data_IF_699763567276
#
_entry.id   IF_699763567276
#
_cell.length_a   1.000
_cell.length_b   1.000
_cell.length_c   1.000
_cell.angle_alpha   90.00
_cell.angle_beta   90.00
_cell.angle_gamma   90.00
#
_symmetry.space_group_name_H-M   'P 1'
#
loop_
_entity.id
_entity.type
_entity.pdbx_description
1 polymer ?
#
# COMPACT_ATOMS: atom_id res chain seq x y z
N UNK A 1 11.16 55.62 78.66
CA UNK A 1 9.66 55.02 77.84
C UNK A 1 10.12 55.39 76.50
N UNK A 2 9.48 54.11 75.80
CA UNK A 2 9.85 53.03 75.13
C UNK A 2 8.88 54.07 73.96
N UNK A 3 9.37 54.32 72.51
CA UNK A 3 8.64 54.26 71.13
C UNK A 3 9.71 53.48 69.81
N UNK A 4 9.17 52.96 69.47
CA UNK A 4 9.66 52.27 67.85
C UNK A 4 8.52 52.65 66.56
N UNK A 5 8.97 53.09 65.70
CA UNK A 5 8.29 52.74 64.45
C UNK A 5 9.18 51.73 63.85
N UNK A 6 9.32 50.24 63.17
CA UNK A 6 8.34 49.96 62.05
C UNK A 6 9.22 50.51 60.52
N UNK A 7 9.86 49.44 60.27
CA UNK A 7 10.14 49.70 58.96
C UNK A 7 9.60 48.57 58.21
N UNK A 8 9.08 48.47 56.67
CA UNK A 8 8.15 47.82 55.82
C UNK A 8 9.45 47.53 55.15
N UNK A 9 9.83 46.42 55.18
CA UNK A 9 10.38 45.43 53.81
C UNK A 9 9.50 45.24 52.86
N UNK A 10 9.92 45.72 51.95
CA UNK A 10 9.42 45.15 50.19
C UNK A 10 10.09 44.17 49.89
N UNK A 11 9.80 42.76 49.68
CA UNK A 11 10.03 41.72 49.23
C UNK A 11 10.18 41.78 47.44
N UNK A 12 11.59 42.03 46.77
CA UNK A 12 11.21 41.92 45.26
C UNK A 12 11.65 40.30 45.49
N UNK A 13 10.55 39.58 44.46
CA UNK A 13 10.63 38.20 44.50
C UNK A 13 10.96 38.42 42.74
N UNK A 14 12.26 37.66 42.36
CA UNK A 14 13.09 37.47 41.33
C UNK A 14 12.60 36.11 40.77
N UNK A 15 12.20 36.23 40.00
CA UNK A 15 11.48 35.35 39.35
C UNK A 15 11.99 34.29 38.33
N UNK A 16 13.49 33.69 39.02
CA UNK A 16 14.12 32.74 37.75
C UNK A 16 13.52 32.01 36.57
N UNK A 17 13.36 32.58 35.48
CA UNK A 17 12.73 31.21 34.57
C UNK A 17 13.46 30.26 34.26
N UNK A 18 13.61 29.51 34.57
CA UNK A 18 14.10 27.73 34.30
C UNK A 18 13.24 27.75 32.51
N UNK A 19 14.36 27.34 31.84
CA UNK A 19 14.03 27.35 30.16
C UNK A 19 14.09 25.71 30.57
N UNK A 20 13.03 24.65 30.85
CA UNK A 20 12.76 23.44 30.73
C UNK A 20 13.25 23.31 28.88
N UNK A 21 14.45 23.16 28.67
CA UNK A 21 15.09 22.59 27.51
C UNK A 21 14.36 20.91 27.66
N UNK A 22 12.77 20.79 26.72
CA UNK A 22 12.77 19.22 26.38
C UNK A 22 13.52 18.48 26.29
N UNK A 23 14.01 17.65 26.39
CA UNK A 23 14.41 16.34 26.37
C UNK A 23 13.61 15.81 25.43
N UNK A 24 14.05 15.87 23.54
CA UNK A 24 13.67 15.49 22.65
C UNK A 24 13.88 13.97 22.53
N UNK A 25 12.78 13.15 22.90
CA UNK A 25 13.24 12.09 23.10
C UNK A 25 14.05 11.31 22.12
N UNK A 26 15.28 10.82 22.97
CA UNK A 26 16.06 10.30 21.21
C UNK A 26 15.47 9.50 20.03
N UNK A 27 15.71 9.07 18.86
CA UNK A 27 14.81 8.30 18.25
C UNK A 27 15.28 6.90 18.54
N UNK A 28 14.49 6.13 18.80
CA UNK A 28 14.47 4.93 19.20
C UNK A 28 14.68 3.70 18.11
N UNK A 29 16.55 3.69 17.99
CA UNK A 29 16.94 3.06 17.04
C UNK A 29 16.34 1.59 16.57
N UNK A 30 15.78 1.39 15.33
CA UNK A 30 15.37 0.44 14.80
C UNK A 30 16.20 -1.14 14.96
N UNK A 31 15.70 -1.83 15.83
CA UNK A 31 16.71 -2.64 16.07
C UNK A 31 16.55 -4.16 14.69
N UNK A 32 18.20 -4.17 15.24
CA UNK A 32 19.14 -5.02 13.77
C UNK A 32 18.46 -6.53 13.77
N UNK A 33 18.38 -6.86 14.63
CA UNK A 33 17.64 -8.36 14.75
C UNK A 33 16.54 -8.24 14.71
N UNK A 34 15.62 -9.86 14.55
CA UNK A 34 14.40 -10.51 14.38
C UNK A 34 14.11 -10.31 15.97
N UNK A 35 12.65 -9.74 16.23
CA UNK A 35 12.44 -9.99 17.97
C UNK A 35 12.09 -11.30 17.83
N UNK A 36 11.87 -12.27 19.25
CA UNK A 36 11.74 -13.52 19.38
C UNK A 36 10.46 -13.84 19.68
N UNK A 37 8.87 -12.55 19.84
CA UNK A 37 7.70 -13.06 19.52
C UNK A 37 7.20 -11.71 18.81
N UNK A 38 6.23 -11.78 17.81
CA UNK A 38 5.16 -11.19 17.39
C UNK A 38 4.55 -9.90 18.64
N UNK A 39 4.80 -9.38 18.41
CA UNK A 39 4.44 -7.85 19.43
C UNK A 39 3.05 -7.45 19.25
N UNK A 40 1.79 -7.76 18.35
CA UNK A 40 0.85 -7.10 18.17
C UNK A 40 -0.65 -7.89 17.83
N UNK A 41 -1.50 -7.58 18.01
CA UNK A 41 -2.77 -7.88 18.21
C UNK A 41 -3.18 -7.56 16.40
N UNK A 42 -2.40 -8.82 15.45
CA UNK A 42 -2.97 -8.52 14.03
C UNK A 42 -1.88 -8.08 13.21
N UNK A 43 -2.25 -8.31 11.81
CA UNK A 43 -1.02 -7.91 10.74
C UNK A 43 -0.20 -6.47 10.77
N UNK A 44 0.91 -6.15 10.85
CA UNK A 44 1.41 -4.35 11.28
C UNK A 44 0.98 -4.18 12.18
N UNK A 45 0.39 -4.50 13.52
CA UNK A 45 -0.33 -3.75 14.94
C UNK A 45 1.57 -3.53 15.41
N UNK A 46 2.03 -4.33 15.53
CA UNK A 46 3.61 -3.78 16.14
C UNK A 46 4.19 -3.37 15.10
N UNK A 47 4.24 -3.17 13.72
CA UNK A 47 4.81 -1.69 12.98
C UNK A 47 5.24 -0.86 14.01
N UNK A 48 6.87 -0.29 14.47
CA UNK A 48 6.65 1.13 14.85
C UNK A 48 7.11 1.89 13.62
N UNK A 49 6.30 3.11 13.56
CA UNK A 49 6.55 4.53 12.49
C UNK A 49 8.12 4.70 12.40
N UNK A 50 7.83 4.77 10.77
CA UNK A 50 9.37 4.87 10.12
C UNK A 50 9.47 6.16 10.31
N UNK A 51 9.84 6.51 11.19
CA UNK A 51 9.52 8.40 11.17
C UNK A 51 11.00 9.26 10.92
N UNK A 52 11.95 7.84 10.90
CA UNK A 52 13.57 8.54 10.86
C UNK A 52 14.32 8.12 9.09
N UNK A 53 12.93 8.08 8.43
CA UNK A 53 13.56 8.05 6.54
C UNK A 53 12.63 8.40 5.75
N UNK A 54 13.42 9.49 5.20
CA UNK A 54 12.52 10.88 4.05
C UNK A 54 11.49 9.70 3.34
N UNK A 55 10.17 10.19 3.12
CA UNK A 55 9.16 9.52 2.28
C UNK A 55 8.85 8.21 2.68
N UNK A 56 8.82 8.13 4.01
CA UNK A 56 8.40 6.77 4.28
C UNK A 56 6.85 7.35 4.76
N UNK A 57 6.43 8.19 4.88
CA UNK A 57 4.62 8.92 4.63
C UNK A 57 4.48 8.77 2.99
N UNK A 58 5.33 8.78 2.00
CA UNK A 58 4.90 8.65 0.61
C UNK A 58 4.85 7.07 0.20
N UNK A 59 5.77 6.30 1.09
CA UNK A 59 6.00 5.25 0.32
C UNK A 59 6.36 3.43 1.80
N UNK A 60 6.02 2.72 1.47
CA UNK A 60 6.38 1.68 2.28
C UNK A 60 7.96 1.07 2.36
N UNK A 61 8.53 1.69 1.53
CA UNK A 61 10.21 1.24 1.84
C UNK A 61 10.56 2.24 0.08
N UNK A 62 10.68 3.43 1.08
CA UNK A 62 11.67 4.89 -0.28
C UNK A 62 12.98 4.33 -0.25
N UNK A 63 13.85 4.71 -1.00
CA UNK A 63 15.14 4.73 -1.48
C UNK A 63 15.26 3.52 -1.65
N UNK A 64 16.62 3.55 -1.87
CA UNK A 64 17.26 2.16 -2.21
C UNK A 64 18.38 1.79 -1.35
N UNK A 65 17.46 0.68 0.10
CA UNK A 65 18.21 -0.20 1.13
C UNK A 65 19.31 -1.50 0.83
N UNK A 66 20.64 -1.76 1.62
CA UNK A 66 21.42 -2.32 1.02
C UNK A 66 21.51 -3.32 1.40
N UNK A 67 20.04 -3.32 2.63
CA UNK A 67 19.82 -4.74 3.27
C UNK A 67 18.35 -4.84 3.04
N UNK A 68 17.98 -6.37 3.30
CA UNK A 68 16.05 -6.79 3.57
C UNK A 68 16.68 -7.68 5.06
N UNK A 69 15.78 -7.77 6.09
CA UNK A 69 16.12 -8.83 6.70
C UNK A 69 14.66 -9.65 6.87
N UNK A 70 14.25 -10.78 6.94
CA UNK A 70 12.99 -10.78 7.15
C UNK A 70 12.70 -11.96 8.42
N UNK A 71 11.99 -11.69 8.88
CA UNK A 71 11.40 -12.55 9.90
C UNK A 71 10.27 -12.80 9.85
N UNK A 72 9.84 -14.07 10.01
CA UNK A 72 8.85 -15.15 9.62
C UNK A 72 8.17 -15.47 11.81
N UNK A 73 7.02 -15.38 11.63
CA UNK A 73 6.28 -16.01 12.64
C UNK A 73 4.73 -16.53 12.17
N UNK A 74 4.96 -17.91 12.23
CA UNK A 74 4.17 -18.83 11.88
C UNK A 74 2.95 -18.97 13.05
N UNK A 75 1.63 -18.99 12.43
CA UNK A 75 0.61 -19.12 13.31
C UNK A 75 -0.75 -19.00 12.72
N UNK A 76 -2.07 -18.76 13.00
CA UNK A 76 -3.29 -18.90 12.85
C UNK A 76 -3.98 -17.37 12.64
N UNK A 77 -5.07 -17.42 12.16
CA UNK A 77 -5.20 -15.54 11.84
C UNK A 77 -6.54 -15.71 12.51
N UNK A 78 -7.27 -16.79 13.18
CA UNK A 78 -8.17 -16.92 14.24
C UNK A 78 -7.71 -16.28 15.46
N UNK A 79 -5.99 -16.39 15.74
CA UNK A 79 -5.57 -16.32 17.10
C UNK A 79 -4.33 -15.26 16.88
N UNK A 80 -4.50 -14.41 16.19
CA UNK A 80 -3.43 -13.47 16.41
C UNK A 80 -2.20 -12.60 17.72
N UNK A 81 -1.39 -12.76 17.36
CA UNK A 81 -0.83 -12.55 18.48
C UNK A 81 0.50 -13.24 19.48
N UNK A 82 1.30 -12.89 19.85
CA UNK A 82 2.14 -13.76 20.63
C UNK A 82 3.32 -14.94 20.09
N UNK A 83 2.84 -15.14 18.34
CA UNK A 83 3.81 -15.99 17.61
C UNK A 83 5.26 -16.17 18.08
N UNK A 84 5.75 -17.25 18.04
CA UNK A 84 7.29 -17.31 18.15
C UNK A 84 8.37 -16.88 16.76
N UNK A 85 8.92 -16.63 16.65
CA UNK A 85 10.03 -16.38 15.42
C UNK A 85 10.26 -17.98 15.12
N UNK A 86 9.79 -17.96 14.05
CA UNK A 86 10.26 -19.18 13.71
C UNK A 86 11.67 -19.28 12.35
N UNK A 87 11.85 -18.33 12.33
CA UNK A 87 13.34 -18.28 11.70
C UNK A 87 13.12 -16.52 10.85
N UNK A 88 14.52 -16.52 10.35
CA UNK A 88 15.06 -15.47 9.90
C UNK A 88 15.58 -15.27 8.69
N UNK A 89 15.86 -14.65 7.51
CA UNK A 89 16.46 -15.02 6.29
C UNK A 89 16.97 -13.26 6.00
N UNK A 90 18.27 -13.16 5.65
CA UNK A 90 18.56 -12.19 4.99
C UNK A 90 18.73 -11.91 3.12
N UNK A 91 18.68 -10.64 2.79
CA UNK A 91 18.47 -10.73 1.25
C UNK A 91 19.47 -9.37 1.17
N UNK A 92 20.71 -9.28 0.81
CA UNK A 92 21.45 -8.27 0.42
C UNK A 92 21.16 -7.88 -1.04
N UNK A 93 21.49 -9.18 -2.06
CA UNK A 93 21.63 -8.29 -3.42
C UNK A 93 19.80 -8.38 -4.07
N UNK A 94 19.43 -8.46 -2.89
CA UNK A 94 17.32 -8.00 -3.38
C UNK A 94 16.88 -7.11 -3.01
N UNK A 95 17.61 -6.27 -2.03
CA UNK A 95 17.34 -5.38 -0.84
C UNK A 95 16.09 -4.43 -1.78
N UNK A 96 17.09 -3.83 -2.65
CA UNK A 96 16.66 -2.79 -3.55
C UNK A 96 15.67 -2.68 -4.57
N UNK A 97 15.54 -4.10 -4.96
CA UNK A 97 14.45 -4.63 -6.00
C UNK A 97 12.89 -5.17 -5.23
N UNK A 98 13.28 -5.63 -3.79
CA UNK A 98 12.35 -5.42 -2.98
C UNK A 98 11.46 -4.48 -2.78
N UNK A 99 12.41 -3.15 -2.37
CA UNK A 99 11.99 -1.96 -1.61
C UNK A 99 11.38 -1.15 -3.16
N UNK A 100 12.09 -1.10 -4.43
CA UNK A 100 11.18 -0.68 -5.50
C UNK A 100 9.84 -1.15 -5.46
N UNK A 101 9.79 -2.67 -5.76
CA UNK A 101 8.58 -3.14 -5.82
C UNK A 101 7.73 -3.02 -4.81
N UNK A 102 7.90 -2.83 -3.88
CA UNK A 102 6.93 -2.48 -2.60
C UNK A 102 6.40 -0.61 -2.58
N UNK A 103 7.91 0.28 -3.23
CA UNK A 103 7.11 1.09 -3.14
C UNK A 103 6.43 1.26 -4.52
N UNK A 104 6.26 0.75 -5.21
CA UNK A 104 5.10 0.77 -6.35
C UNK A 104 3.97 0.39 -5.61
N UNK A 105 3.33 -0.05 -4.56
CA UNK A 105 2.41 -0.07 -4.18
C UNK A 105 1.28 1.01 -4.04
N UNK A 106 0.25 1.36 -4.36
CA UNK A 106 -0.70 1.89 -3.80
C UNK A 106 -0.49 2.11 -1.91
N UNK A 107 -0.67 3.63 -1.28
CA UNK A 107 -0.14 3.66 -0.09
C UNK A 107 -1.20 4.69 0.31
N UNK A 108 -2.26 4.82 1.71
CA UNK A 108 -2.80 5.76 2.70
C UNK A 108 -2.50 5.78 3.59
N UNK A 109 -2.75 6.80 4.30
CA UNK A 109 -2.35 7.27 5.99
C UNK A 109 -3.95 6.53 6.48
N UNK A 110 -4.75 6.72 5.86
CA UNK A 110 -6.05 6.13 6.59
C UNK A 110 -6.57 5.00 6.49
N UNK A 111 -7.71 4.62 7.15
CA UNK A 111 -8.06 3.19 7.57
C UNK A 111 -8.26 2.68 6.16
N UNK A 112 -7.51 1.34 5.89
CA UNK A 112 -7.55 0.61 5.13
C UNK A 112 -8.55 -0.84 5.26
N UNK A 113 -9.51 -0.22 5.68
CA UNK A 113 -11.08 -1.16 5.99
C UNK A 113 -11.35 -1.96 4.68
N UNK A 114 -11.31 -2.97 4.18
CA UNK A 114 -11.87 -3.49 3.30
C UNK A 114 -12.56 -5.11 3.45
N UNK A 115 -13.71 -5.31 2.81
CA UNK A 115 -14.34 -6.33 2.99
C UNK A 115 -13.35 -7.59 2.91
N UNK A 116 -13.22 -8.76 3.76
CA UNK A 116 -12.58 -10.15 3.61
C UNK A 116 -13.27 -10.85 3.95
N UNK A 117 -13.02 -12.65 3.31
CA UNK A 117 -13.67 -13.43 4.15
C UNK A 117 -13.39 -13.74 5.32
N UNK A 118 -14.04 -14.48 5.99
CA UNK A 118 -13.35 -14.59 7.47
C UNK A 118 -12.97 -15.90 7.75
N UNK A 119 -12.73 -16.40 6.30
CA UNK A 119 -11.54 -18.15 6.54
C UNK A 119 -10.56 -18.03 7.54
N UNK A 120 -11.46 -19.34 8.77
CA UNK A 120 -10.09 -19.48 9.32
C UNK A 120 -8.48 -20.55 9.10
N UNK A 121 -7.56 -20.26 9.10
CA UNK A 121 -6.65 -21.09 8.24
C UNK A 121 -5.26 -21.11 8.91
N UNK A 122 -4.29 -21.46 8.45
CA UNK A 122 -2.44 -21.08 8.67
C UNK A 122 -2.28 -19.35 8.36
N UNK A 123 -1.65 -18.93 9.15
CA UNK A 123 -0.90 -17.59 8.59
C UNK A 123 0.43 -17.56 9.28
N UNK A 124 1.57 -16.63 8.77
CA UNK A 124 2.45 -16.50 8.80
C UNK A 124 2.63 -14.87 9.07
N UNK A 125 3.07 -14.08 9.81
CA UNK A 125 2.73 -12.65 10.01
C UNK A 125 4.62 -12.81 9.80
N UNK A 126 4.72 -11.55 8.73
CA UNK A 126 6.53 -11.30 8.28
C UNK A 126 6.69 -9.88 8.89
N UNK A 127 7.86 -9.82 9.26
CA UNK A 127 8.35 -8.38 10.17
C UNK A 127 9.37 -8.70 8.70
N UNK A 128 9.70 -7.20 8.08
CA UNK A 128 10.52 -7.22 7.06
C UNK A 128 12.08 -5.99 7.48
N UNK A 129 12.95 -5.86 8.08
CA UNK A 129 14.03 -4.55 8.18
C UNK A 129 14.79 -4.17 7.29
N UNK A 130 14.30 -3.02 6.50
CA UNK A 130 15.31 -2.14 5.30
C UNK A 130 16.44 -1.88 5.81
N UNK A 131 17.58 -1.88 5.88
CA UNK A 131 18.65 -0.91 6.53
C UNK A 131 19.62 -0.20 5.27
N UNK A 132 19.72 0.90 5.34
CA UNK A 132 20.30 1.86 4.25
C UNK A 132 21.66 1.85 4.71
N UNK A 133 22.29 2.86 3.73
CA UNK A 133 23.86 2.99 3.58
C UNK A 133 24.10 3.78 4.41
N UNK A 134 23.66 4.84 5.00
CA UNK A 134 24.03 5.90 5.69
C UNK A 134 23.80 5.60 7.68
N UNK A 135 23.09 3.95 7.51
CA UNK A 135 22.31 3.42 8.83
C UNK A 135 21.01 3.62 9.54
N UNK A 136 20.61 4.29 8.66
CA UNK A 136 18.71 4.36 9.01
C UNK A 136 18.14 3.03 8.34
N UNK A 137 16.67 2.80 9.23
CA UNK A 137 16.53 1.95 8.94
C UNK A 137 14.55 1.55 9.08
N UNK A 138 13.97 0.85 8.37
CA UNK A 138 12.27 0.88 8.66
C UNK A 138 12.16 -0.68 8.79
N UNK A 139 11.00 -0.84 9.74
CA UNK A 139 9.94 -2.06 9.80
C UNK A 139 9.12 -2.40 8.21
N UNK A 140 8.94 -2.55 7.37
CA UNK A 140 7.58 -2.86 7.03
C UNK A 140 6.91 -4.70 7.50
N UNK A 141 5.87 -4.46 8.12
CA UNK A 141 4.61 -5.64 8.44
C UNK A 141 3.61 -6.09 7.84
N UNK A 142 3.68 -7.49 7.42
CA UNK A 142 2.41 -7.84 6.53
C UNK A 142 2.38 -9.79 6.78
N UNK A 143 1.61 -10.19 6.01
CA UNK A 143 1.68 -11.39 6.35
C UNK A 143 1.20 -12.66 4.74
N UNK A 144 1.52 -13.79 4.97
CA UNK A 144 0.89 -14.17 4.39
C UNK A 144 -0.67 -15.17 4.85
N UNK A 145 -1.76 -15.10 4.70
CA UNK A 145 -2.89 -15.92 4.89
C UNK A 145 -4.17 -16.11 3.63
N UNK A 146 -4.83 -17.37 4.40
CA UNK A 146 -5.85 -17.77 3.49
C UNK A 146 -7.19 -16.72 2.53
N UNK A 147 -7.21 -15.52 3.43
CA UNK A 147 -8.24 -14.86 2.50
C UNK A 147 -7.56 -13.35 1.25
N UNK A 148 -6.30 -13.85 1.39
CA UNK A 148 -5.58 -12.32 0.43
C UNK A 148 -5.18 -11.38 1.12
N UNK A 149 -5.44 -11.10 2.23
CA UNK A 149 -6.44 -10.02 2.65
C UNK A 149 -5.71 -8.95 3.92
N UNK A 150 -4.64 -9.25 4.29
CA UNK A 150 -3.64 -8.49 5.05
C UNK A 150 -3.30 -7.06 4.11
N UNK A 151 -3.23 -6.42 5.71
CA UNK A 151 -2.83 -4.99 5.85
C UNK A 151 -0.79 -5.25 5.53
N UNK A 152 -0.55 -4.18 4.37
CA UNK A 152 1.08 -4.16 4.37
C UNK A 152 1.08 -2.53 4.89
N UNK A 153 1.73 -2.57 6.08
CA UNK A 153 2.36 -1.24 6.97
C UNK A 153 3.57 -1.14 7.16
N UNK A 154 4.48 0.20 7.16
CA UNK A 154 5.87 0.23 7.70
C UNK A 154 5.36 1.34 9.69
N UNK A 155 4.11 1.24 9.39
CA UNK A 155 3.81 2.18 10.82
C UNK A 155 3.52 3.48 10.51
N UNK A 156 3.70 3.73 9.29
CA UNK A 156 3.46 5.44 8.86
C UNK A 156 2.21 5.51 7.73
N UNK A 157 2.16 4.30 6.62
CA UNK A 157 1.54 4.11 5.62
C UNK A 157 1.38 2.65 5.23
N UNK A 158 -0.07 2.54 4.90
CA UNK A 158 -0.32 1.13 4.49
C UNK A 158 -1.29 0.99 3.20
N UNK A 159 -1.20 -0.25 2.68
CA UNK A 159 -1.49 -0.64 1.24
C UNK A 159 -2.42 -1.70 1.90
N UNK A 160 -3.17 -1.88 0.84
CA UNK A 160 -4.06 -3.68 0.80
C UNK A 160 -3.45 -4.74 -0.44
N UNK A 161 -2.38 -4.06 -0.99
CA UNK A 161 -2.00 -4.85 -2.07
C UNK A 161 -1.44 -5.81 -1.31
N UNK A 162 -1.57 -7.11 -1.71
CA UNK A 162 -0.96 -8.49 -0.88
C UNK A 162 0.01 -8.80 -1.42
N UNK A 163 1.29 -9.02 -0.87
CA UNK A 163 2.53 -9.33 -0.66
C UNK A 163 2.69 -10.63 -0.07
N UNK A 164 2.44 -11.26 0.67
CA UNK A 164 2.40 -12.45 1.33
C UNK A 164 3.03 -13.75 0.63
N UNK A 165 2.55 -14.21 -0.73
CA UNK A 165 3.19 -14.95 -1.25
C UNK A 165 4.59 -14.71 -1.52
N UNK A 166 4.90 -13.03 -2.17
CA UNK A 166 6.17 -12.91 -2.20
C UNK A 166 7.18 -12.62 -0.62
N UNK A 167 6.83 -12.26 -0.14
CA UNK A 167 7.40 -12.29 1.46
C UNK A 167 7.77 -13.87 1.79
N UNK A 168 6.80 -15.14 1.33
CA UNK A 168 6.76 -16.36 1.70
C UNK A 168 7.99 -16.48 0.89
N UNK A 169 8.06 -16.60 -0.85
CA UNK A 169 9.05 -16.76 -1.53
C UNK A 169 10.78 -15.99 -1.32
N UNK A 170 10.64 -15.05 -0.46
CA UNK A 170 11.71 -14.33 0.01
C UNK A 170 12.27 -15.05 1.23
N UNK A 171 11.66 -15.36 2.07
CA UNK A 171 12.09 -15.96 3.20
C UNK A 171 12.32 -17.52 3.17
N UNK A 172 11.91 -18.14 2.25
CA UNK A 172 12.12 -19.88 1.75
C UNK A 172 12.67 -19.86 1.07
N UNK A 173 13.40 -19.13 -0.07
CA UNK A 173 13.77 -19.42 -0.88
C UNK A 173 15.08 -18.40 -1.49
N UNK A 174 14.42 -16.99 -0.01
CA UNK A 174 16.29 -16.15 -0.33
C UNK A 174 16.21 -15.50 -2.00
N UNK A 175 14.97 -15.14 -2.74
CA UNK A 175 14.63 -14.78 -3.70
C UNK A 175 13.76 -13.74 -3.63
N UNK A 176 13.69 -12.48 -3.87
CA UNK A 176 12.25 -11.43 -3.99
C UNK A 176 11.80 -11.86 -5.18
N UNK A 177 10.30 -12.49 -5.52
CA UNK A 177 9.43 -12.05 -6.76
C UNK A 177 8.01 -11.65 -6.85
N UNK A 178 7.82 -10.91 -6.60
CA UNK A 178 6.00 -10.46 -7.12
C UNK A 178 5.24 -11.34 -7.90
N UNK A 179 4.38 -12.34 -7.45
CA UNK A 179 3.75 -12.83 -8.38
C UNK A 179 3.62 -12.08 -9.62
N UNK A 180 3.54 -12.87 -10.86
CA UNK A 180 3.25 -12.46 -11.92
C UNK A 180 2.12 -13.12 -12.19
N UNK A 181 0.57 -12.65 -12.48
CA UNK A 181 -0.64 -13.04 -13.22
C UNK A 181 0.21 -13.88 -14.67
N UNK A 182 -0.77 -14.91 -14.86
CA UNK A 182 -0.14 -15.88 -16.29
C UNK A 182 -0.76 -14.77 -17.32
N UNK A 183 -1.66 -13.98 -16.93
CA UNK A 183 -2.67 -13.48 -17.89
C UNK A 183 -3.01 -12.05 -17.62
N UNK A 184 -2.35 -10.94 -18.30
CA UNK A 184 -2.05 -9.71 -17.32
C UNK A 184 -3.61 -9.05 -17.65
N UNK A 185 -4.77 -9.42 -18.40
CA UNK A 185 -5.88 -9.65 -17.94
C UNK A 185 -6.90 -9.58 -17.05
N UNK A 186 -6.12 -10.81 -16.30
CA UNK A 186 -6.57 -10.90 -14.72
C UNK A 186 -5.71 -10.68 -13.49
N UNK A 187 -4.40 -9.49 -14.13
CA UNK A 187 -4.03 -9.31 -13.30
C UNK A 187 -4.86 -8.36 -12.02
N UNK A 188 -3.86 -8.60 -10.60
CA UNK A 188 -4.31 -7.18 -9.68
C UNK A 188 -3.03 -6.26 -10.41
N UNK A 189 -3.23 -4.96 -10.79
CA UNK A 189 -2.51 -3.75 -11.41
C UNK A 189 -2.51 -2.91 -10.39
N UNK A 190 -1.55 -3.13 -9.65
CA UNK A 190 -1.84 -2.24 -8.43
C UNK A 190 -0.53 -1.42 -8.30
N UNK A 191 -1.00 0.02 -8.33
CA UNK A 191 0.45 1.11 -8.79
C UNK A 191 0.04 2.19 -7.85
N UNK A 192 0.95 2.50 -7.67
CA UNK A 192 1.17 3.92 -6.93
C UNK A 192 0.51 4.96 -7.50
N UNK A 193 -0.17 6.11 -7.51
CA UNK A 193 -0.99 7.07 -8.21
C UNK A 193 -2.31 6.38 -8.67
N UNK A 194 -2.44 5.41 -8.21
CA UNK A 194 -4.06 5.14 -8.39
C UNK A 194 -4.94 5.34 -7.51
N UNK A 195 -4.44 5.89 -6.44
CA UNK A 195 -5.28 6.29 -4.78
C UNK A 195 -5.28 8.03 -5.29
N UNK A 196 -4.92 8.74 -5.86
CA UNK A 196 -4.85 10.13 -6.24
C UNK A 196 -5.93 10.66 -7.61
N UNK A 197 -5.48 9.35 -8.73
CA UNK A 197 -5.86 9.66 -10.37
C UNK A 197 -6.63 8.05 -10.50
N UNK A 198 -7.48 8.44 -11.07
CA UNK A 198 -7.85 6.77 -12.09
C UNK A 198 -6.64 6.05 -13.08
N UNK A 199 -5.89 6.44 -13.74
CA UNK A 199 -4.75 6.20 -14.43
C UNK A 199 -3.60 6.98 -13.93
N UNK A 200 -2.65 6.59 -13.41
CA UNK A 200 -1.21 7.58 -13.16
C UNK A 200 -0.83 7.96 -14.80
N UNK A 201 -0.51 9.31 -14.20
CA UNK A 201 0.87 9.86 -15.25
C UNK A 201 1.83 9.10 -16.28
N UNK A 202 2.04 9.40 -17.11
CA UNK A 202 2.70 8.38 -18.16
C UNK A 202 2.81 7.09 -18.98
N UNK A 203 1.74 7.18 -19.29
CA UNK A 203 1.17 5.29 -20.00
C UNK A 203 1.67 5.65 -21.22
N UNK A 204 2.37 4.63 -21.54
CA UNK A 204 2.90 3.96 -22.81
C UNK A 204 2.68 3.00 -23.39
N UNK A 205 1.69 2.34 -23.05
CA UNK A 205 -0.02 1.66 -23.56
C UNK A 205 -0.77 1.15 -22.97
N UNK A 206 -1.37 0.49 -23.85
CA UNK A 206 -2.97 0.20 -22.68
C UNK A 206 -3.63 -0.98 -23.63
N UNK A 207 -3.77 -2.47 -22.40
CA UNK A 207 -4.24 -3.33 -23.00
C UNK A 207 -5.76 -3.22 -22.74
N UNK A 208 -7.19 -3.24 -24.08
CA UNK A 208 -8.04 -3.67 -23.34
C UNK A 208 -8.41 -5.29 -23.66
N UNK A 209 -9.14 -5.33 -22.32
CA UNK A 209 -9.86 -6.98 -22.27
C UNK A 209 -11.20 -6.67 -22.43
N UNK A 210 -11.77 -7.43 -22.98
CA UNK A 210 -13.52 -7.68 -22.79
C UNK A 210 -13.54 -9.16 -21.68
N UNK A 211 -13.78 -8.60 -20.56
CA UNK A 211 -14.73 -9.46 -19.46
C UNK A 211 -15.88 -10.46 -19.85
N UNK A 212 -15.78 -11.73 -20.35
CA UNK A 212 -16.24 -12.91 -20.80
C UNK A 212 -16.65 -13.99 -19.78
N UNK A 213 -15.90 -13.58 -18.61
CA UNK A 213 -15.57 -15.01 -18.11
C UNK A 213 -14.70 -16.47 -18.57
N UNK A 214 -14.52 -15.64 -20.08
CA UNK A 214 -13.04 -16.89 -20.48
C UNK A 214 -11.50 -16.80 -20.13
N UNK A 215 -11.11 -17.90 -20.14
CA UNK A 215 -10.03 -18.24 -19.59
C UNK A 215 -8.86 -17.06 -20.33
N UNK A 216 -9.21 -16.97 -20.92
CA UNK A 216 -8.18 -15.77 -22.02
C UNK A 216 -9.43 -15.07 -23.05
N UNK A 217 -9.68 -13.67 -22.20
CA UNK A 217 -10.80 -12.97 -22.64
C UNK A 217 -10.25 -12.15 -23.92
N UNK A 218 -10.66 -11.78 -25.27
CA UNK A 218 -10.72 -11.12 -26.13
C UNK A 218 -9.65 -9.95 -25.97
N UNK A 219 -8.37 -9.51 -26.52
CA UNK A 219 -7.59 -8.45 -25.91
C UNK A 219 -7.11 -7.80 -26.97
N UNK A 220 -7.08 -6.47 -27.30
CA UNK A 220 -6.27 -5.55 -28.07
C UNK A 220 -5.45 -4.78 -27.14
N UNK A 221 -4.14 -4.45 -28.04
CA UNK A 221 -3.03 -4.16 -27.46
C UNK A 221 -3.15 -2.02 -28.09
N UNK A 222 -2.58 -1.07 -27.47
CA UNK A 222 -2.87 0.30 -28.57
C UNK A 222 -1.45 1.06 -27.94
N UNK A 223 -1.37 2.01 -28.48
CA UNK A 223 0.24 2.08 -28.10
C UNK A 223 -0.05 3.56 -27.70
N UNK A 224 1.13 4.52 -27.25
CA UNK A 224 1.09 5.39 -26.43
C UNK A 224 0.10 6.66 -26.74
N UNK A 225 -0.47 6.80 -28.19
CA UNK A 225 -1.55 8.01 -27.69
C UNK A 225 -2.67 7.99 -27.71
N UNK A 226 -3.21 6.41 -27.81
CA UNK A 226 -5.06 5.83 -27.57
C UNK A 226 -4.09 6.03 -25.77
N UNK A 227 -3.67 5.47 -25.45
CA UNK A 227 -3.15 5.05 -24.16
C UNK A 227 -3.34 6.25 -23.39
N UNK A 228 -2.88 7.75 -23.84
CA UNK A 228 -2.81 9.15 -23.03
C UNK A 228 -4.36 9.21 -23.25
N UNK A 229 -4.98 9.24 -24.51
CA UNK A 229 -6.14 10.04 -24.69
C UNK A 229 -7.01 9.47 -23.81
N UNK A 230 -7.38 7.73 -23.33
CA UNK A 230 -8.05 7.13 -22.53
C UNK A 230 -8.07 7.33 -21.14
N UNK A 231 -6.42 7.62 -20.63
CA UNK A 231 -6.42 7.63 -19.56
C UNK A 231 -6.51 9.23 -19.25
N UNK A 232 -6.71 10.63 -20.26
CA UNK A 232 -7.04 11.11 -19.82
C UNK A 232 -8.65 11.66 -19.83
N UNK A 233 -9.30 10.51 -20.34
CA UNK A 233 -10.56 10.58 -19.92
C UNK A 233 -11.16 10.32 -19.10
N UNK A 234 -10.55 9.28 -18.49
CA UNK A 234 -10.77 8.38 -17.55
C UNK A 234 -10.45 9.46 -15.94
N UNK A 235 -9.62 10.10 -16.13
CA UNK A 235 -9.17 11.06 -15.14
C UNK A 235 -9.70 12.70 -15.06
N UNK A 236 -10.46 12.84 -16.06
CA UNK A 236 -11.65 14.33 -16.43
C UNK A 236 -12.94 13.95 -15.53
N UNK A 237 -13.06 12.51 -15.46
CA UNK A 237 -14.54 12.11 -14.42
C UNK A 237 -14.38 12.44 -13.07
N UNK A 238 -15.82 12.36 -12.53
CA UNK A 238 -16.16 12.98 -10.87
C UNK A 238 -15.65 10.91 -10.48
N UNK A 239 -14.10 11.52 -9.80
CA UNK A 239 -14.10 10.26 -8.87
C UNK A 239 -14.26 10.44 -7.19
N UNK A 240 -14.69 9.26 -6.75
CA UNK A 240 -14.99 9.06 -5.18
C UNK A 240 -14.12 8.17 -4.82
N UNK A 241 -13.91 8.07 -3.42
CA UNK A 241 -13.02 6.57 -2.90
C UNK A 241 -14.16 4.97 -3.49
N UNK A 242 -13.39 4.34 -3.85
CA UNK A 242 -13.71 3.28 -4.20
C UNK A 242 -14.10 2.01 -3.14
N UNK A 243 -15.47 1.89 -3.61
CA UNK A 243 -16.63 0.81 -2.36
C UNK A 243 -16.55 -0.21 -3.09
N UNK A 244 -15.53 -1.15 -3.37
CA UNK A 244 -15.44 -2.23 -4.08
C UNK A 244 -16.63 -2.48 -5.07
N UNK A 245 -17.65 -1.97 -4.97
CA UNK A 245 -19.01 -2.82 -5.32
C UNK A 245 -19.55 -1.86 -6.14
N UNK A 246 -20.49 -1.89 -6.80
CA UNK A 246 -21.51 -1.11 -7.54
C UNK A 246 -22.86 -1.63 -8.07
N UNK A 247 -23.95 -0.87 -8.13
CA UNK A 247 -25.24 -1.14 -8.08
C UNK A 247 -25.81 -1.86 -9.74
N UNK A 248 -25.50 -2.63 -10.18
CA UNK A 248 -26.08 -3.28 -11.38
C UNK A 248 -27.58 -2.86 -11.85
N UNK A 249 -27.56 -2.41 -13.33
CA UNK A 249 -28.42 -2.17 -13.72
C UNK A 249 -29.81 -3.78 -14.08
N UNK A 250 -30.91 -3.52 -14.66
CA UNK A 250 -31.92 -4.58 -14.85
C UNK A 250 -31.34 -5.28 -15.64
N UNK A 251 -32.13 -6.51 -16.33
CA UNK A 251 -31.43 -7.14 -17.27
C UNK A 251 -31.83 -6.46 -18.83
N UNK A 252 -32.33 -5.45 -19.03
CA UNK A 252 -31.97 -4.81 -20.35
C UNK A 252 -30.68 -4.05 -20.10
N UNK A 253 -30.06 -3.76 -19.30
CA UNK A 253 -28.79 -2.93 -19.08
C UNK A 253 -27.24 -3.06 -20.08
N UNK A 254 -26.96 -2.46 -20.70
CA UNK A 254 -25.70 -3.01 -21.75
C UNK A 254 -24.46 -3.60 -20.55
N UNK A 255 -24.47 -4.75 -20.41
CA UNK A 255 -23.25 -5.34 -19.31
C UNK A 255 -22.27 -5.99 -19.83
N UNK A 256 -21.68 -5.04 -21.04
CA UNK A 256 -20.38 -5.23 -20.94
C UNK A 256 -19.41 -4.86 -20.23
N UNK A 257 -18.30 -5.55 -19.85
CA UNK A 257 -17.43 -5.27 -19.17
C UNK A 257 -16.04 -5.31 -19.88
N UNK A 258 -14.81 -4.47 -18.86
CA UNK A 258 -13.70 -4.29 -19.91
C UNK A 258 -12.85 -4.36 -18.72
N UNK A 259 -11.58 -4.85 -18.63
CA UNK A 259 -10.31 -4.37 -17.86
C UNK A 259 -9.51 -3.76 -19.13
N UNK A 260 -8.68 -2.60 -18.52
CA UNK A 260 -7.73 -1.88 -19.25
C UNK A 260 -6.77 -2.48 -18.42
N UNK A 261 -5.94 -2.23 -19.06
CA UNK A 261 -4.68 -2.52 -18.41
C UNK A 261 -3.29 -1.39 -18.82
N UNK A 262 -3.20 -0.21 -17.70
CA UNK A 262 -2.29 0.45 -18.48
C UNK A 262 -0.61 0.58 -17.93
N UNK A 263 0.28 0.13 -19.53
CA UNK A 263 1.80 0.17 -18.73
C UNK A 263 2.23 1.26 -18.96
N UNK A 264 3.51 1.00 -18.23
CA UNK A 264 4.33 2.24 -17.95
C UNK A 264 6.14 1.67 -18.74
N UNK A 265 7.13 2.68 -18.50
CA UNK A 265 8.23 2.53 -18.69
C UNK A 265 9.01 1.70 -17.43
N UNK A 266 8.68 2.01 -16.00
CA UNK A 266 9.01 1.55 -15.19
C UNK A 266 7.65 1.32 -13.88
N UNK A 267 7.77 -0.07 -13.52
CA UNK A 267 7.16 -0.12 -12.24
C UNK A 267 6.25 -1.53 -13.13
N UNK A 268 5.11 -1.59 -12.08
CA UNK A 268 3.75 -2.34 -12.47
C UNK A 268 2.98 -1.71 -13.35
N UNK A 269 2.17 -1.96 -14.15
CA UNK A 269 1.11 -1.65 -15.17
C UNK A 269 -0.24 -1.37 -13.76
N UNK A 270 -1.36 -0.44 -14.18
CA UNK A 270 -2.25 -0.12 -13.95
C UNK A 270 -3.15 -0.54 -14.54
N UNK A 271 -4.69 -1.25 -13.59
CA UNK A 271 -5.75 -1.51 -14.11
C UNK A 271 -6.98 -0.44 -14.05
N UNK A 272 -7.62 -0.73 -14.90
CA UNK A 272 -8.91 0.00 -14.32
C UNK A 272 -10.50 -1.15 -15.38
N UNK A 273 -10.78 -1.10 -14.16
CA UNK A 273 -12.30 -1.77 -14.62
C UNK A 273 -13.65 -0.80 -15.15
N UNK A 274 -13.97 -0.84 -16.12
CA UNK A 274 -15.30 -0.14 -17.50
C UNK A 274 -16.30 -1.98 -17.32
N UNK A 275 -17.67 -0.75 -16.63
CA UNK A 275 -18.84 -2.00 -16.77
C UNK A 275 -20.19 -0.76 -17.26
N UNK A 276 -20.78 -1.18 -17.97
CA UNK A 276 -21.54 -0.11 -18.82
C UNK A 276 -23.13 -0.85 -17.81
N UNK A 277 -23.52 -1.50 -17.46
CA UNK A 277 -24.60 -2.05 -16.42
C UNK A 277 -24.25 -2.18 -14.99
N UNK A 278 -23.16 -0.76 -15.00
CA UNK A 278 -23.24 -0.55 -13.29
C UNK A 278 -22.95 0.69 -12.83
N UNK A 279 -22.78 1.02 -11.59
CA UNK A 279 -23.26 2.44 -11.38
C UNK A 279 -22.50 2.26 -9.72
N UNK A 280 -21.37 3.00 -9.66
CA UNK A 280 -20.44 3.52 -10.48
C UNK A 280 -19.93 2.08 -11.50
N UNK A 281 -19.55 2.76 -12.62
CA UNK A 281 -19.12 1.97 -14.11
C UNK A 281 -18.42 2.11 -14.14
N UNK A 282 -16.97 2.95 -13.69
CA UNK A 282 -15.85 2.72 -13.46
C UNK A 282 -14.92 2.44 -12.52
N UNK A 283 -13.62 1.20 -11.98
CA UNK A 283 -13.24 1.19 -10.69
C UNK A 283 -11.49 1.33 -10.85
N UNK A 284 -11.11 1.40 -10.35
CA UNK A 284 -9.39 1.14 -10.25
C UNK A 284 -8.95 0.89 -8.60
N UNK A 285 -10.03 -0.05 -8.14
CA UNK A 285 -9.74 -0.31 -6.53
C UNK A 285 -9.40 0.72 -6.07
N UNK A 286 -9.42 1.59 -5.89
CA UNK A 286 -9.01 2.87 -5.09
C UNK A 286 -10.01 4.09 -5.18
N UNK A 287 -10.43 4.28 -6.04
CA UNK A 287 -11.40 5.33 -6.66
C UNK A 287 -12.17 4.78 -7.85
N UNK A 288 -13.32 5.20 -8.00
CA UNK A 288 -14.69 4.79 -8.70
C UNK A 288 -15.53 6.38 -9.01
N UNK A 289 -15.69 5.93 -10.29
CA UNK A 289 -16.71 6.75 -10.86
C UNK A 289 -18.10 6.90 -11.85
N UNK A 290 -18.99 7.26 -12.54
CA UNK A 290 -19.64 7.14 -13.54
C UNK A 290 -19.59 6.96 -14.73
N UNK A 291 -19.49 6.20 -15.59
CA UNK A 291 -19.41 6.09 -17.26
C UNK A 291 -19.60 6.73 -17.92
N UNK A 292 -18.83 7.81 -18.55
CA UNK A 292 -19.01 8.99 -19.52
C UNK A 292 -19.29 8.58 -20.92
N UNK A 293 -20.09 10.08 -21.82
CA UNK A 293 -19.97 9.65 -23.30
C UNK A 293 -18.89 9.14 -23.72
N UNK A 294 -17.67 10.05 -23.18
CA UNK A 294 -16.44 10.16 -23.80
C UNK A 294 -15.60 9.14 -23.71
N UNK A 295 -15.64 8.43 -22.84
CA UNK A 295 -14.87 7.45 -22.13
C UNK A 295 -15.15 5.85 -23.28
N UNK A 296 -16.95 5.86 -23.21
CA UNK A 296 -17.98 4.94 -23.83
C UNK A 296 -17.59 5.44 -25.62
N UNK A 297 -17.08 6.24 -26.18
CA UNK A 297 -16.58 6.66 -27.36
C UNK A 297 -15.44 5.96 -27.51
N UNK A 298 -14.55 6.19 -26.63
CA UNK A 298 -13.25 5.93 -27.07
C UNK A 298 -13.20 4.20 -27.22
N UNK A 299 -13.65 3.86 -26.13
CA UNK A 299 -13.32 2.63 -26.12
C UNK A 299 -14.26 1.36 -27.31
N UNK A 300 -15.45 2.00 -27.54
CA UNK A 300 -15.68 1.35 -28.57
C UNK A 300 -14.93 1.62 -29.87
N UNK A 301 -14.39 2.14 -29.89
CA UNK A 301 -12.81 2.28 -31.14
C UNK A 301 -11.83 0.92 -30.52
N UNK A 302 -11.90 1.34 -29.22
CA UNK A 302 -10.57 0.44 -28.92
C UNK A 302 -10.67 -0.99 -28.60
N UNK A 303 -11.61 -1.56 -28.58
CA UNK A 303 -12.59 -2.96 -28.26
C UNK A 303 -11.84 -3.95 -28.90
N UNK A 304 -11.86 -4.74 -28.95
CA UNK A 304 -11.59 -6.48 -29.36
C UNK A 304 -12.71 -6.73 -30.46
#
# INVERSE_FOLDING_TARGET
MRLRPIVVLVAAAVCAGAVLAGCAAEPKAVPDACPQRWGGEGVGAWVPDAVDVDGADESLVPGSPVRALVCAYPGVNTDPGGERLGGSRTLTDQAAVMARDLAYLPVTTGKADGLCTLMGGPMTNYLVRFAYADGSALWVGSAEEVNSCVTTTNGTVRTRSYVGKALTTAYREGAWRMPRPDDPCRAVNDRRGRQDTMVPEGPQWVLVCRDEGEKRPPRREHGVAAARDLAAALNDLDTEPSEHGCQEGGPEADHRAYRLVFGYAEGPPAGVHVRYGCTPGVDNGMLQAEVDDDVRRLMARMTP
#
